data_IF_340927514973
#
_entry.id   IF_340927514973
#
_cell.length_a   1.000
_cell.length_b   1.000
_cell.length_c   1.000
_cell.angle_alpha   90.00
_cell.angle_beta   90.00
_cell.angle_gamma   90.00
#
_symmetry.space_group_name_H-M   'P 1'
#
loop_
_entity.id
_entity.type
_entity.pdbx_description
1 polymer ?
#
# COMPACT_ATOMS: atom_id res chain seq x y z
N UNK A 1 54.63 37.66 19.03
CA UNK A 1 52.37 37.34 19.38
C UNK A 1 52.04 37.36 18.61
N UNK A 2 51.57 38.13 17.64
CA UNK A 2 50.23 38.50 16.55
C UNK A 2 50.13 37.16 15.77
N UNK A 3 51.42 36.03 15.04
CA UNK A 3 51.00 35.09 14.57
C UNK A 3 50.45 33.94 15.08
N UNK A 4 50.38 34.07 16.52
CA UNK A 4 50.01 33.22 17.75
C UNK A 4 48.54 32.87 17.27
N UNK A 5 48.14 34.37 17.93
CA UNK A 5 46.75 34.20 17.37
C UNK A 5 45.93 34.64 16.67
N UNK A 6 46.39 34.77 15.19
CA UNK A 6 45.79 34.65 14.31
C UNK A 6 45.90 32.83 13.68
N UNK A 7 46.92 32.24 13.75
CA UNK A 7 46.49 30.51 13.79
C UNK A 7 45.19 30.08 14.87
N UNK A 8 45.30 30.62 16.70
CA UNK A 8 44.88 30.22 16.91
C UNK A 8 43.15 30.55 16.75
N UNK A 9 42.84 31.73 16.59
CA UNK A 9 41.34 32.15 16.02
C UNK A 9 41.17 31.39 14.41
N UNK A 10 42.33 31.07 13.64
CA UNK A 10 41.59 30.60 12.48
C UNK A 10 41.18 28.79 12.81
N UNK A 11 42.06 28.23 13.84
CA UNK A 11 41.74 26.83 13.94
C UNK A 11 39.57 26.70 14.92
N UNK A 12 39.77 27.72 15.64
CA UNK A 12 38.29 27.93 16.05
C UNK A 12 37.39 28.50 15.00
N UNK A 13 37.56 29.19 14.46
CA UNK A 13 36.76 29.18 13.02
C UNK A 13 36.55 27.69 12.07
N UNK A 14 37.50 27.03 11.78
CA UNK A 14 37.38 25.56 11.35
C UNK A 14 36.63 24.72 12.37
N UNK A 15 36.89 24.88 13.20
CA UNK A 15 36.02 23.80 14.33
C UNK A 15 34.34 24.56 14.51
N UNK A 16 34.08 25.60 14.83
CA UNK A 16 32.61 25.94 14.45
C UNK A 16 32.20 25.66 13.22
N UNK A 17 32.67 25.85 12.10
CA UNK A 17 32.40 25.53 10.63
C UNK A 17 32.20 24.15 10.57
N UNK A 18 33.17 23.53 11.02
CA UNK A 18 33.17 21.81 11.37
C UNK A 18 32.03 21.26 12.21
N UNK A 19 31.57 21.55 13.02
CA UNK A 19 30.64 21.59 14.27
C UNK A 19 28.75 22.23 13.84
N UNK A 20 29.59 22.99 12.54
CA UNK A 20 27.78 23.23 12.05
C UNK A 20 27.77 22.68 10.76
N UNK A 21 28.81 21.59 10.06
CA UNK A 21 28.28 21.12 8.76
C UNK A 21 28.04 19.75 9.43
N UNK A 22 28.63 19.37 10.78
CA UNK A 22 28.14 18.27 11.46
C UNK A 22 26.44 18.60 11.66
N UNK A 23 26.12 19.19 12.57
CA UNK A 23 24.73 19.58 13.03
C UNK A 23 23.84 19.67 11.80
N UNK A 24 24.12 20.05 10.59
CA UNK A 24 23.35 20.05 9.58
C UNK A 24 23.13 18.85 8.93
N UNK A 25 24.23 17.85 8.91
CA UNK A 25 24.33 16.38 8.81
C UNK A 25 23.24 15.42 9.78
N UNK A 26 23.50 15.90 11.10
CA UNK A 26 22.59 15.17 11.83
C UNK A 26 20.88 15.48 11.73
N UNK A 27 20.82 16.94 11.28
CA UNK A 27 19.42 17.13 11.11
C UNK A 27 18.42 16.65 9.77
N UNK A 28 19.16 16.46 8.91
CA UNK A 28 18.57 15.50 7.81
C UNK A 28 18.56 14.09 8.48
N UNK A 29 18.92 13.70 9.07
CA UNK A 29 18.71 12.31 9.40
C UNK A 29 17.32 12.23 10.42
N UNK A 30 16.79 13.04 10.87
CA UNK A 30 15.96 13.02 11.70
C UNK A 30 14.37 13.37 11.01
N UNK A 31 14.15 12.86 10.02
CA UNK A 31 12.91 12.32 9.50
C UNK A 31 12.12 10.93 9.85
N UNK A 32 11.43 10.81 11.16
CA UNK A 32 10.87 10.23 11.42
C UNK A 32 9.87 9.30 10.83
N UNK A 33 10.43 7.85 10.34
CA UNK A 33 9.84 6.93 9.50
C UNK A 33 8.64 6.34 9.84
N UNK A 34 7.11 7.20 9.79
CA UNK A 34 6.09 6.69 10.35
C UNK A 34 5.88 5.27 9.91
N UNK A 35 6.40 4.31 10.79
CA UNK A 35 6.23 2.63 10.20
C UNK A 35 4.58 2.15 10.32
N UNK A 36 4.05 3.21 9.59
CA UNK A 36 2.13 2.96 9.49
C UNK A 36 2.47 2.07 8.23
N UNK A 37 1.33 1.08 7.92
CA UNK A 37 0.73 0.87 6.65
C UNK A 37 -0.33 1.93 5.97
N UNK A 38 -0.29 2.42 4.93
CA UNK A 38 -1.04 2.67 4.00
C UNK A 38 -2.48 1.78 3.72
N UNK A 39 -3.72 2.31 3.81
CA UNK A 39 -4.43 0.74 3.56
C UNK A 39 -5.90 2.24 2.78
N UNK A 40 -5.98 1.82 1.38
CA UNK A 40 -6.46 2.74 0.37
C UNK A 40 -7.59 2.21 -0.08
N UNK A 41 -9.00 2.63 -0.04
CA UNK A 41 -10.14 1.70 -1.10
C UNK A 41 -10.42 2.47 -2.11
N UNK A 42 -10.53 1.53 -3.33
CA UNK A 42 -9.80 2.63 -4.69
C UNK A 42 -10.89 1.65 -5.12
N UNK A 43 -11.51 2.45 -6.69
CA UNK A 43 -12.15 1.69 -7.90
C UNK A 43 -11.42 2.20 -9.35
N UNK A 44 -11.71 0.76 -10.23
CA UNK A 44 -11.06 1.06 -11.36
C UNK A 44 -12.08 0.88 -12.27
N UNK A 45 -12.33 1.46 -13.19
CA UNK A 45 -13.10 1.11 -14.67
C UNK A 45 -13.02 -0.11 -15.25
N UNK A 46 -13.92 -0.90 -15.11
CA UNK A 46 -13.11 -2.56 -16.30
C UNK A 46 -13.89 -2.09 -17.81
N UNK A 47 -12.96 -2.43 -18.30
CA UNK A 47 -13.89 -2.47 -20.09
C UNK A 47 -13.92 -3.94 -20.43
N UNK A 48 -13.05 -4.73 -19.19
CA UNK A 48 -13.57 -6.51 -19.69
C UNK A 48 -15.58 -6.60 -18.96
N UNK A 49 -15.48 -5.57 -17.63
CA UNK A 49 -16.78 -5.95 -17.41
C UNK A 49 -17.90 -4.82 -17.58
N UNK A 50 -17.25 -3.64 -18.19
CA UNK A 50 -18.32 -2.52 -18.61
C UNK A 50 -18.44 -1.68 -16.91
N UNK A 51 -18.16 -1.49 -16.13
CA UNK A 51 -18.24 -1.38 -14.86
C UNK A 51 -16.75 -0.95 -13.88
N UNK A 52 -17.32 -0.01 -13.10
CA UNK A 52 -16.43 0.52 -11.83
C UNK A 52 -15.93 -1.01 -10.70
N UNK A 53 -14.71 -1.87 -10.57
CA UNK A 53 -14.47 -2.78 -9.56
C UNK A 53 -13.52 -2.36 -8.46
N UNK A 54 -14.36 -2.39 -7.42
CA UNK A 54 -13.61 -1.92 -6.39
C UNK A 54 -12.34 -2.84 -5.83
N UNK A 55 -11.38 -2.24 -5.16
CA UNK A 55 -10.55 -3.31 -4.73
C UNK A 55 -9.83 -2.24 -3.27
N UNK A 56 -9.29 -2.75 -2.40
CA UNK A 56 -8.54 -2.15 -0.80
C UNK A 56 -6.91 -2.76 -1.27
N UNK A 57 -6.23 -1.43 -1.34
CA UNK A 57 -4.50 -1.79 -1.59
C UNK A 57 -3.82 -1.52 0.07
N UNK A 58 -2.52 -2.55 0.30
CA UNK A 58 -1.93 -1.92 1.08
C UNK A 58 -0.67 -1.79 1.01
N UNK A 59 -0.12 -1.03 1.11
CA UNK A 59 1.09 -0.11 0.81
C UNK A 59 1.90 -0.14 2.38
N UNK A 60 3.20 -0.77 2.13
CA UNK A 60 4.17 -1.21 3.28
C UNK A 60 4.53 0.36 4.10
N UNK A 61 5.15 0.48 5.15
CA UNK A 61 6.30 1.54 5.40
C UNK A 61 6.58 2.72 4.61
N UNK A 62 6.85 3.77 4.33
CA UNK A 62 7.97 4.42 3.64
C UNK A 62 7.65 4.50 2.06
N UNK A 63 6.27 4.07 1.71
CA UNK A 63 6.00 3.66 0.23
C UNK A 63 5.91 5.26 -0.49
N UNK A 64 5.75 6.24 0.28
CA UNK A 64 5.62 7.63 -0.39
C UNK A 64 7.19 8.33 -0.17
N UNK A 65 8.00 7.69 0.98
CA UNK A 65 9.52 8.83 0.65
C UNK A 65 10.36 7.69 0.13
N UNK A 66 10.00 6.72 -0.42
CA UNK A 66 10.77 5.37 -1.44
C UNK A 66 10.61 5.42 -2.85
N UNK A 67 10.13 6.76 -3.93
CA UNK A 67 9.44 6.75 -4.79
C UNK A 67 10.13 5.77 -5.91
N UNK A 68 11.34 5.39 -5.74
CA UNK A 68 12.54 4.82 -6.69
C UNK A 68 11.91 3.47 -6.47
N UNK A 69 11.53 3.02 -5.02
CA UNK A 69 11.27 1.03 -4.92
C UNK A 69 10.09 0.67 -5.16
N UNK A 70 10.41 -0.57 -5.49
CA UNK A 70 9.18 -1.21 -6.85
C UNK A 70 8.96 -2.58 -5.64
N UNK A 71 8.06 -2.97 -5.35
CA UNK A 71 7.55 -4.43 -4.62
C UNK A 71 6.66 -5.33 -5.15
N UNK A 72 6.98 -6.53 -5.07
CA UNK A 72 6.27 -7.65 -5.12
C UNK A 72 4.84 -7.14 -4.64
N UNK A 73 3.44 -7.73 -5.44
CA UNK A 73 2.86 -7.90 -5.15
C UNK A 73 1.49 -8.85 -4.62
N UNK A 74 1.25 -9.08 -3.66
CA UNK A 74 0.09 -10.46 -3.65
C UNK A 74 -1.56 -10.18 -3.96
N UNK A 75 -1.88 -10.68 -4.51
CA UNK A 75 -3.32 -10.60 -4.72
C UNK A 75 -3.81 -11.77 -3.90
N UNK A 76 -5.08 -11.22 -2.92
CA UNK A 76 -5.95 -11.32 -1.83
C UNK A 76 -7.15 -11.46 -2.17
N UNK A 77 -7.68 -12.92 -2.22
CA UNK A 77 -9.14 -13.06 -3.09
C UNK A 77 -9.82 -13.39 -1.61
N UNK A 78 -11.17 -13.35 -1.30
CA UNK A 78 -11.90 -13.68 -0.45
C UNK A 78 -12.92 -14.78 -0.90
N UNK A 79 -13.49 -15.15 0.65
CA UNK A 79 -14.20 -16.31 -0.01
C UNK A 79 -16.04 -15.88 0.15
N UNK A 80 -16.23 -16.98 0.05
CA UNK A 80 -18.16 -16.99 0.24
C UNK A 80 -18.62 -15.68 1.13
N UNK A 81 -19.40 -14.73 0.71
CA UNK A 81 -20.14 -14.08 1.44
C UNK A 81 -19.21 -12.77 1.88
N UNK A 82 -17.82 -12.93 1.29
CA UNK A 82 -16.98 -11.88 1.73
C UNK A 82 -16.80 -10.81 0.80
N UNK A 83 -16.42 -9.90 0.74
CA UNK A 83 -15.59 -9.06 0.21
C UNK A 83 -14.68 -8.38 0.45
N UNK A 84 -13.82 -7.44 -0.35
CA UNK A 84 -12.94 -6.61 -0.12
C UNK A 84 -12.99 -5.71 0.94
N UNK A 85 -13.87 -4.79 1.35
CA UNK A 85 -14.67 -4.72 2.74
C UNK A 85 -13.70 -2.88 3.25
N UNK A 86 -13.93 -2.31 2.26
CA UNK A 86 -13.81 -1.16 2.53
C UNK A 86 -15.49 -0.24 2.84
N UNK A 87 -15.85 0.43 4.01
CA UNK A 87 -16.99 1.54 4.40
C UNK A 87 -18.19 0.86 4.80
N UNK A 88 -19.22 -0.49 3.96
CA UNK A 88 -19.88 -0.32 3.46
C UNK A 88 -20.68 -2.21 4.08
N UNK A 89 -20.06 -2.58 5.34
CA UNK A 89 -19.88 -3.53 6.13
C UNK A 89 -20.50 -3.00 7.32
N UNK A 90 -21.79 -2.59 7.78
CA UNK A 90 -22.07 -3.01 9.31
C UNK A 90 -22.31 -3.79 9.96
N UNK A 91 -21.93 -5.00 9.56
CA UNK A 91 -21.55 -6.22 10.67
C UNK A 91 -20.09 -6.60 10.42
N UNK A 92 -19.24 -5.92 9.54
CA UNK A 92 -17.93 -7.04 10.09
C UNK A 92 -16.83 -5.60 10.42
N UNK A 93 -17.05 -5.48 11.82
CA UNK A 93 -15.57 -5.06 12.57
C UNK A 93 -14.46 -5.04 11.69
N UNK A 94 -13.27 -4.04 11.78
CA UNK A 94 -12.55 -4.19 10.51
C UNK A 94 -11.46 -5.86 10.84
N UNK A 95 -11.37 -6.74 10.04
CA UNK A 95 -10.17 -7.76 10.33
C UNK A 95 -9.00 -7.53 9.61
N UNK A 96 -8.52 -6.28 9.10
CA UNK A 96 -7.41 -5.84 8.52
C UNK A 96 -5.99 -4.98 9.18
N UNK A 97 -6.63 -5.06 10.12
CA UNK A 97 -5.45 -4.12 11.17
C UNK A 97 -5.84 -4.21 12.32
N UNK A 98 -4.55 -3.56 13.08
CA UNK A 98 -4.30 -3.46 14.64
C UNK A 98 -4.21 -5.24 14.95
N UNK A 99 -5.24 -5.21 16.12
CA UNK A 99 -5.25 -6.16 16.91
C UNK A 99 -6.69 -7.39 16.37
N UNK A 100 -7.00 -6.77 15.16
CA UNK A 100 -7.94 -7.78 14.44
C UNK A 100 -7.04 -8.96 14.12
N UNK A 101 -8.32 -9.99 13.93
CA UNK A 101 -7.67 -11.64 14.43
C UNK A 101 -6.68 -12.04 15.26
N UNK A 102 -7.06 -11.44 16.58
CA UNK A 102 -5.47 -11.36 17.10
C UNK A 102 -4.29 -11.16 16.48
N UNK A 103 -3.92 -10.21 15.72
CA UNK A 103 -2.76 -9.35 15.25
C UNK A 103 -2.45 -10.05 13.86
N UNK A 104 -3.41 -11.37 13.26
CA UNK A 104 -2.96 -12.00 12.20
C UNK A 104 -3.68 -11.73 11.21
N UNK A 105 -3.19 -10.14 10.41
CA UNK A 105 -3.81 -9.19 9.67
C UNK A 105 -3.08 -8.74 8.58
N UNK A 106 -3.87 -8.34 7.60
CA UNK A 106 -2.83 -8.06 6.38
C UNK A 106 -1.74 -7.13 6.26
N UNK A 107 -2.64 -6.05 7.25
CA UNK A 107 -1.84 -4.59 7.52
C UNK A 107 -0.56 -4.74 8.59
N UNK A 108 -0.73 -5.66 9.52
CA UNK A 108 0.34 -6.75 10.03
C UNK A 108 1.58 -7.28 9.56
N UNK A 109 0.87 -7.83 8.31
CA UNK A 109 1.78 -8.38 7.30
C UNK A 109 3.04 -7.65 6.86
N UNK A 110 1.77 -6.95 5.56
CA UNK A 110 2.59 -5.55 5.25
C UNK A 110 3.63 -4.76 5.91
N UNK A 111 3.34 -4.10 7.36
CA UNK A 111 3.73 -3.48 7.87
C UNK A 111 5.06 -3.97 8.12
N UNK A 112 5.52 -5.58 8.46
CA UNK A 112 6.81 -6.15 8.13
C UNK A 112 7.15 -6.79 7.22
N UNK A 113 7.16 -6.61 6.06
CA UNK A 113 7.40 -6.89 4.54
C UNK A 113 7.54 -6.07 4.02
N UNK A 114 8.69 -5.96 2.94
CA UNK A 114 8.31 -4.97 1.57
C UNK A 114 7.60 -6.14 0.30
N UNK A 115 6.09 -5.82 0.75
CA UNK A 115 5.11 -6.42 -0.03
C UNK A 115 3.81 -5.09 -0.64
N UNK A 116 3.50 -5.07 -1.42
CA UNK A 116 1.99 -4.49 -1.86
C UNK A 116 0.95 -5.76 -1.42
N UNK A 117 -0.16 -5.65 -0.98
CA UNK A 117 -1.21 -6.55 -0.61
C UNK A 117 -2.22 -5.64 -1.64
N UNK A 118 -3.08 -6.73 -2.72
CA UNK A 118 -4.00 -6.00 -3.12
C UNK A 118 -5.36 -7.23 -2.78
N UNK A 119 -6.28 -6.51 -2.52
CA UNK A 119 -7.84 -7.52 -2.26
C UNK A 119 -8.89 -6.89 -2.96
N UNK A 120 -8.92 -7.43 -4.04
CA UNK A 120 -10.19 -6.75 -5.06
C UNK A 120 -11.68 -7.49 -4.75
N UNK A 121 -12.20 -6.41 -4.96
CA UNK A 121 -13.70 -7.27 -5.10
C UNK A 121 -14.29 -8.05 -5.79
N UNK A 122 -14.83 -9.40 -5.04
CA UNK A 122 -15.66 -10.40 -6.22
C UNK A 122 -16.77 -10.46 -6.74
N UNK A 123 -17.65 -9.02 -6.04
CA UNK A 123 -18.95 -9.19 -6.03
C UNK A 123 -18.84 -9.11 -7.50
N UNK A 124 -19.54 -10.12 -8.71
CA UNK A 124 -19.43 -10.15 -10.02
C UNK A 124 -21.05 -10.71 -10.50
N UNK A 125 -22.24 -9.71 -10.62
CA UNK A 125 -23.67 -9.72 -10.50
C UNK A 125 -23.71 -8.32 -12.02
N UNK A 126 -24.73 -8.89 -13.01
CA UNK A 126 -25.45 -7.63 -12.93
C UNK A 126 -26.15 -7.24 -12.03
N UNK A 127 -26.71 -5.98 -12.31
CA UNK A 127 -27.49 -4.95 -11.43
C UNK A 127 -28.62 -5.62 -11.14
N UNK A 128 -29.72 -6.23 -12.34
CA UNK A 128 -30.63 -7.13 -11.98
C UNK A 128 -30.46 -8.60 -11.44
N UNK A 129 -29.31 -9.18 -10.96
CA UNK A 129 -29.63 -10.19 -10.74
C UNK A 129 -29.67 -10.45 -9.09
N UNK A 130 -30.02 -11.56 -8.88
CA UNK A 130 -30.61 -11.57 -7.32
C UNK A 130 -28.97 -11.67 -6.77
N UNK A 131 -28.70 -11.21 -5.71
CA UNK A 131 -27.95 -11.30 -4.81
C UNK A 131 -27.08 -12.54 -4.37
N UNK A 132 -26.44 -13.27 -5.01
CA UNK A 132 -25.34 -14.63 -4.73
C UNK A 132 -23.88 -14.54 -3.50
N UNK A 133 -24.07 -15.26 -3.04
CA UNK A 133 -22.76 -15.20 -2.13
C UNK A 133 -21.56 -15.38 -2.31
N UNK A 134 -21.26 -16.08 -3.98
CA UNK A 134 -20.31 -16.80 -4.61
C UNK A 134 -19.54 -15.75 -5.44
N UNK A 135 -18.44 -15.22 -5.20
CA UNK A 135 -17.76 -14.20 -5.78
C UNK A 135 -17.05 -15.03 -6.66
N UNK A 136 -16.33 -14.06 -8.10
CA UNK A 136 -15.54 -14.53 -9.53
C UNK A 136 -16.01 -15.52 -10.23
N UNK A 137 -17.01 -15.77 -10.15
CA UNK A 137 -18.08 -16.58 -10.59
C UNK A 137 -17.29 -17.77 -11.25
N UNK A 138 -16.55 -18.70 -10.18
CA UNK A 138 -16.24 -19.85 -9.95
C UNK A 138 -16.49 -21.23 -10.57
N UNK A 139 -18.10 -21.24 -10.15
CA UNK A 139 -18.53 -21.96 -10.16
C UNK A 139 -20.41 -21.84 -10.16
N UNK A 140 -21.31 -22.05 -10.92
CA UNK A 140 -21.29 -23.40 -11.72
C UNK A 140 -20.13 -22.43 -13.02
N UNK A 141 -19.81 -23.27 -14.18
CA UNK A 141 -19.42 -22.57 -15.27
C UNK A 141 -20.18 -21.67 -16.31
N UNK A 142 -19.93 -20.71 -16.15
CA UNK A 142 -20.24 -19.16 -16.87
C UNK A 142 -19.80 -18.60 -17.39
N UNK A 143 -20.50 -18.24 -18.53
CA UNK A 143 -19.91 -17.89 -19.87
C UNK A 143 -19.67 -16.32 -20.23
N UNK A 144 -20.17 -15.27 -19.25
CA UNK A 144 -19.78 -14.30 -19.08
C UNK A 144 -19.39 -13.32 -17.66
N UNK A 145 -18.59 -12.32 -17.95
CA UNK A 145 -18.45 -11.54 -16.68
C UNK A 145 -16.74 -12.66 -16.07
N UNK A 146 -16.20 -13.15 -17.10
CA UNK A 146 -15.21 -14.23 -16.37
C UNK A 146 -13.53 -13.60 -15.68
N UNK A 147 -13.92 -13.69 -14.83
CA UNK A 147 -12.56 -13.15 -13.79
C UNK A 147 -11.25 -13.45 -14.20
N UNK A 148 -11.14 -14.83 -15.38
CA UNK A 148 -9.57 -14.96 -15.55
C UNK A 148 -9.82 -14.02 -16.55
N UNK A 149 -10.65 -13.40 -17.20
CA UNK A 149 -10.23 -12.21 -18.17
C UNK A 149 -10.03 -11.02 -17.62
N UNK A 150 -10.77 -10.99 -16.54
CA UNK A 150 -10.64 -9.71 -15.68
C UNK A 150 -9.48 -9.25 -15.24
N UNK A 151 -8.65 -10.65 -14.70
CA UNK A 151 -7.39 -10.36 -13.62
C UNK A 151 -6.74 -9.86 -14.66
N UNK A 152 -5.96 -10.51 -16.09
CA UNK A 152 -5.28 -9.09 -16.31
C UNK A 152 -5.14 -7.70 -16.41
N UNK A 153 -6.14 -7.26 -16.99
CA UNK A 153 -6.67 -5.77 -16.82
C UNK A 153 -6.56 -5.25 -15.47
N UNK A 154 -7.04 -5.83 -14.42
CA UNK A 154 -6.70 -5.60 -13.05
C UNK A 154 -5.00 -5.59 -12.77
N UNK A 155 -4.16 -6.48 -12.90
CA UNK A 155 -2.96 -6.53 -12.80
C UNK A 155 -2.22 -5.28 -13.82
N UNK A 156 -2.22 -4.99 -14.57
CA UNK A 156 -2.09 -3.75 -15.12
C UNK A 156 -2.50 -2.39 -14.43
N UNK A 157 -3.83 -2.30 -14.05
CA UNK A 157 -4.21 -1.03 -13.55
C UNK A 157 -3.63 -1.19 -12.64
N UNK A 158 -3.34 -1.73 -11.32
CA UNK A 158 -2.15 -1.93 -10.32
C UNK A 158 -0.88 -1.60 -10.64
N UNK A 159 -0.32 -2.24 -11.84
CA UNK A 159 1.32 -2.21 -12.54
C UNK A 159 1.41 -0.57 -12.69
N UNK A 160 0.26 0.15 -13.53
CA UNK A 160 0.44 1.63 -14.25
C UNK A 160 -0.07 2.81 -13.01
N UNK A 161 -0.26 2.25 -11.80
CA UNK A 161 -0.60 2.93 -10.80
C UNK A 161 0.00 2.92 -9.67
N UNK A 162 1.15 1.90 -9.25
CA UNK A 162 1.91 1.57 -7.83
C UNK A 162 2.98 0.95 -8.22
N UNK A 163 3.67 1.07 -7.21
CA UNK A 163 5.41 0.57 -7.54
C UNK A 163 5.84 -0.17 -7.53
N UNK A 164 5.20 -1.47 -8.83
CA UNK A 164 5.12 -2.54 -8.51
C UNK A 164 6.34 -3.59 -9.04
N UNK A 165 6.80 -4.63 -8.94
CA UNK A 165 8.09 -5.24 -9.65
C UNK A 165 7.84 -5.95 -10.43
#
# INVERSE_FOLDING_TARGET
MKLFDQKLIKNKLISIVSSFLLFILILNTACSQTNNVTIIDSRHYSNVLGENRNYRIFLPPDYFNNPQKRYPVIYFYHGWSQRYFGSTSHTSKGIDKGTDNDGDNIANYVKNHDVIVVKPDGYNRNPDDEYYLRPYNVSPVETNRQFPIYFPELVEYIDAGYNTI
#
